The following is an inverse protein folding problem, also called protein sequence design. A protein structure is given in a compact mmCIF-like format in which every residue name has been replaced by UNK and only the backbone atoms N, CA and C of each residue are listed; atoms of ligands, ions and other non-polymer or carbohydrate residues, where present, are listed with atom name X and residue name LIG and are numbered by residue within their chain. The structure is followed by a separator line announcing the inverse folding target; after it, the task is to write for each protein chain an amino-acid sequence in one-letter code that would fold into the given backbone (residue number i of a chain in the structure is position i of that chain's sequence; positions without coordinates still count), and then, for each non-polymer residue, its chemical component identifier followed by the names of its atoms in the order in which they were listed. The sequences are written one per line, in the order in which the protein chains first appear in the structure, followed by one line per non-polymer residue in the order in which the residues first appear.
data_IF_886962800896
#
_entry.id   IF_886962800896
#
_cell.length_a   1.000
_cell.length_b   1.000
_cell.length_c   1.000
_cell.angle_alpha   90.00
_cell.angle_beta   90.00
_cell.angle_gamma   90.00
#
_symmetry.space_group_name_H-M   'P 1'
#
loop_
_entity.id
_entity.type
_entity.pdbx_description
1 polymer ?
#
# COMPACT_ATOMS: atom_id res chain seq x y z
N UNK A 1 -9.44 -35.35 -36.01
CA UNK A 1 -7.91 -35.07 -35.33
C UNK A 1 -8.55 -34.75 -33.83
N UNK A 2 -7.97 -35.53 -32.94
CA UNK A 2 -7.87 -35.02 -31.65
C UNK A 2 -7.25 -33.95 -31.31
N UNK A 3 -7.69 -32.76 -30.66
CA UNK A 3 -7.25 -31.59 -30.07
C UNK A 3 -6.22 -31.78 -28.99
N UNK A 4 -5.14 -31.80 -28.92
CA UNK A 4 -3.98 -32.17 -28.11
C UNK A 4 -4.20 -30.97 -27.26
N UNK A 5 -4.79 -31.09 -25.96
CA UNK A 5 -4.74 -30.09 -25.03
C UNK A 5 -4.02 -29.38 -24.64
N UNK A 6 -3.46 -27.72 -24.96
CA UNK A 6 -2.40 -27.70 -24.58
C UNK A 6 -1.98 -28.02 -23.13
N UNK A 7 -0.65 -28.05 -22.76
CA UNK A 7 0.20 -28.33 -21.57
C UNK A 7 -0.63 -27.17 -20.82
N UNK A 8 -1.01 -27.36 -19.79
CA UNK A 8 -1.52 -26.11 -18.91
C UNK A 8 0.27 -25.76 -17.97
N UNK A 9 0.31 -24.15 -18.18
CA UNK A 9 1.39 -23.57 -17.51
C UNK A 9 1.51 -24.19 -16.16
N UNK A 10 3.08 -24.12 -16.18
CA UNK A 10 3.37 -24.64 -14.83
C UNK A 10 3.44 -23.62 -14.33
N UNK A 11 3.20 -23.26 -12.74
CA UNK A 11 2.92 -22.35 -12.14
C UNK A 11 4.92 -22.10 -11.80
N UNK A 12 5.21 -20.79 -11.77
CA UNK A 12 6.60 -19.74 -11.78
C UNK A 12 6.72 -20.52 -9.98
N UNK A 13 8.10 -21.29 -9.50
CA UNK A 13 7.96 -21.51 -8.26
C UNK A 13 8.73 -20.91 -7.74
N UNK A 14 8.43 -19.74 -7.20
CA UNK A 14 8.95 -18.83 -6.30
C UNK A 14 9.61 -19.59 -5.12
N UNK A 15 10.66 -18.78 -4.46
CA UNK A 15 11.65 -19.54 -3.59
C UNK A 15 10.32 -19.45 -2.22
N UNK A 16 10.35 -20.42 -0.85
CA UNK A 16 9.67 -19.68 -0.25
C UNK A 16 10.05 -18.65 0.55
N UNK A 17 11.32 -18.42 1.17
CA UNK A 17 12.13 -17.40 1.68
C UNK A 17 11.37 -15.64 1.28
N UNK A 18 11.36 -15.54 -0.15
CA UNK A 18 10.97 -14.68 -0.78
C UNK A 18 9.38 -14.86 -0.46
N UNK A 19 8.34 -15.55 -0.37
CA UNK A 19 7.10 -15.61 -0.49
C UNK A 19 6.84 -15.29 1.13
N UNK A 20 7.52 -15.69 1.98
CA UNK A 20 7.56 -15.08 3.47
C UNK A 20 7.88 -13.52 3.77
N UNK A 21 8.63 -13.18 3.16
CA UNK A 21 9.39 -12.12 3.19
C UNK A 21 8.38 -11.43 2.61
N UNK A 22 7.37 -11.46 1.47
CA UNK A 22 6.52 -10.52 1.07
C UNK A 22 5.56 -10.28 1.82
N UNK A 23 5.18 -11.56 1.85
CA UNK A 23 4.01 -11.69 2.88
C UNK A 23 4.00 -10.78 4.49
N UNK A 24 5.10 -10.88 4.96
CA UNK A 24 5.66 -10.54 5.95
C UNK A 24 5.33 -8.86 5.69
N UNK A 25 6.36 -8.35 5.25
CA UNK A 25 7.06 -6.96 4.68
C UNK A 25 5.49 -6.22 4.07
N UNK A 26 4.20 -7.18 3.33
CA UNK A 26 3.30 -6.97 2.53
C UNK A 26 2.12 -6.29 3.76
N UNK A 27 2.66 -7.10 4.54
CA UNK A 27 1.05 -6.99 5.95
C UNK A 27 1.77 -5.91 7.09
N UNK A 28 3.04 -5.93 6.82
CA UNK A 28 3.54 -4.48 7.71
C UNK A 28 2.93 -3.02 7.07
N UNK A 29 3.44 -3.32 5.69
CA UNK A 29 3.20 -1.69 4.94
C UNK A 29 2.12 -1.05 5.03
N UNK A 30 1.21 -2.52 4.80
CA UNK A 30 -0.86 -2.08 4.73
C UNK A 30 -0.85 -1.52 5.79
N UNK A 31 -0.58 -2.18 6.88
CA UNK A 31 -0.97 -1.86 8.28
C UNK A 31 -0.63 -0.64 8.42
N UNK A 32 0.31 -0.42 8.47
CA UNK A 32 1.39 1.20 8.88
C UNK A 32 0.73 2.33 7.86
N UNK A 33 0.31 1.82 6.25
CA UNK A 33 -0.20 3.00 5.49
C UNK A 33 -1.56 2.95 6.22
N UNK A 34 -2.47 2.05 6.49
CA UNK A 34 -3.66 2.10 7.34
C UNK A 34 -3.91 3.45 8.25
N UNK A 35 -2.93 2.64 9.34
CA UNK A 35 -2.52 3.77 10.85
C UNK A 35 -2.20 4.96 10.65
N UNK A 36 -1.38 5.60 9.45
CA UNK A 36 -0.74 6.79 8.65
C UNK A 36 -2.33 7.76 8.12
N UNK A 37 -3.24 6.94 7.55
CA UNK A 37 -4.40 7.50 7.42
C UNK A 37 -5.44 7.97 7.79
N UNK A 38 -5.62 6.41 9.13
CA UNK A 38 -6.38 6.83 10.80
C UNK A 38 -6.11 7.91 11.30
N UNK A 39 -4.47 7.86 11.48
CA UNK A 39 -4.18 9.43 12.25
C UNK A 39 -4.28 10.26 11.93
N UNK A 40 -3.98 10.93 10.39
CA UNK A 40 -4.09 12.07 9.69
C UNK A 40 -6.21 12.02 9.98
N UNK A 41 -6.72 11.30 9.12
CA UNK A 41 -7.95 11.83 9.42
C UNK A 41 -8.67 12.07 11.02
N UNK A 42 -7.82 11.36 12.14
CA UNK A 42 -7.97 12.13 13.28
C UNK A 42 -7.83 13.53 13.70
N UNK A 43 -6.65 13.48 13.23
CA UNK A 43 -5.96 14.90 13.29
C UNK A 43 -7.22 16.24 12.35
N UNK A 44 -6.97 15.64 11.13
CA UNK A 44 -8.00 16.90 10.44
C UNK A 44 -9.39 17.38 10.94
N UNK A 45 -9.73 15.74 12.07
CA UNK A 45 -11.14 15.65 12.91
C UNK A 45 -10.95 17.10 13.83
N UNK A 46 -10.04 16.69 14.45
CA UNK A 46 -9.64 17.28 16.56
C UNK A 46 -8.74 19.06 15.56
N UNK A 47 -8.45 19.19 14.81
CA UNK A 47 -7.85 20.35 13.96
C UNK A 47 -8.49 21.21 14.35
N UNK A 48 -8.82 22.55 14.99
CA UNK A 48 -9.95 24.03 14.49
C UNK A 48 -10.11 24.67 13.77
N UNK A 49 -9.59 24.17 12.88
CA UNK A 49 -9.57 25.11 11.32
C UNK A 49 -8.83 23.70 10.09
N UNK A 50 -9.25 24.36 8.67
CA UNK A 50 -9.98 23.05 7.91
C UNK A 50 -8.35 23.81 6.95
N UNK A 51 -7.83 22.53 6.05
CA UNK A 51 -6.84 22.43 5.35
C UNK A 51 -6.92 23.25 4.37
N UNK A 52 -8.32 24.20 3.49
CA UNK A 52 -8.47 25.54 3.33
C UNK A 52 -7.90 26.75 4.19
N UNK A 53 -8.48 26.76 4.81
CA UNK A 53 -8.29 28.00 6.40
C UNK A 53 -6.83 28.12 6.64
N UNK A 54 -6.34 26.86 6.39
CA UNK A 54 -4.63 26.61 7.06
C UNK A 54 -3.95 27.14 5.53
N UNK A 55 -3.73 27.25 4.28
CA UNK A 55 -3.48 27.88 3.43
C UNK A 55 -3.87 28.67 3.03
N UNK A 56 -5.56 29.80 3.22
CA UNK A 56 -5.46 30.88 3.21
C UNK A 56 -4.95 31.72 4.44
N UNK A 57 -4.53 31.67 5.29
CA UNK A 57 -3.70 32.25 6.02
C UNK A 57 -1.74 31.78 6.22
N UNK A 58 -1.74 30.86 5.29
CA UNK A 58 -0.07 30.86 5.13
C UNK A 58 0.34 30.12 5.90
N UNK A 59 -0.29 29.05 6.87
CA UNK A 59 0.19 28.07 7.15
C UNK A 59 1.01 26.75 6.35
N UNK A 60 1.42 26.94 5.59
CA UNK A 60 1.81 25.71 4.57
C UNK A 60 2.55 24.71 4.93
N UNK A 61 3.08 24.87 6.41
CA UNK A 61 3.70 23.82 6.91
C UNK A 61 2.79 22.38 7.46
N UNK A 62 1.71 22.85 7.87
CA UNK A 62 0.72 22.55 8.10
C UNK A 62 -0.03 21.26 6.91
N UNK A 63 -0.05 22.03 6.24
CA UNK A 63 -0.41 21.04 4.60
C UNK A 63 1.05 20.33 4.07
N UNK A 64 2.38 20.85 4.15
CA UNK A 64 3.02 19.80 3.39
C UNK A 64 3.26 18.94 4.39
N UNK A 65 2.94 18.81 6.04
CA UNK A 65 3.70 17.80 7.08
C UNK A 65 1.99 16.65 6.64
N UNK A 66 1.01 17.30 6.51
CA UNK A 66 -0.37 16.66 6.63
C UNK A 66 -0.39 15.64 4.62
N UNK A 67 -0.27 16.78 4.14
CA UNK A 67 0.30 16.13 2.94
C UNK A 67 1.12 14.70 2.43
N UNK A 68 2.92 14.95 3.19
CA UNK A 68 3.74 14.24 3.49
C UNK A 68 3.45 12.81 3.95
N UNK A 69 2.96 12.78 5.28
CA UNK A 69 2.55 11.49 5.58
C UNK A 69 1.02 11.23 4.98
N UNK A 70 0.61 11.84 4.62
CA UNK A 70 -0.47 11.18 3.36
C UNK A 70 -0.17 10.52 2.55
N UNK A 71 0.51 10.99 1.63
CA UNK A 71 1.49 10.34 0.44
C UNK A 71 2.26 9.03 0.54
N UNK A 72 3.34 9.12 1.94
CA UNK A 72 4.14 8.19 2.81
C UNK A 72 3.21 7.04 3.10
N UNK A 73 2.23 7.24 3.45
CA UNK A 73 1.15 6.20 3.73
C UNK A 73 0.28 5.48 2.80
N UNK A 74 0.21 6.29 1.83
CA UNK A 74 -0.74 5.79 0.53
C UNK A 74 1.12 4.99 -0.08
N UNK A 75 2.15 5.10 -0.05
CA UNK A 75 2.82 4.67 -0.98
C UNK A 75 2.94 3.52 0.10
N UNK A 76 3.21 3.13 1.16
CA UNK A 76 3.21 2.06 1.92
C UNK A 76 2.27 1.23 1.79
N UNK A 77 0.81 1.75 2.01
CA UNK A 77 -0.36 0.33 1.24
C UNK A 77 -0.32 0.22 0.32
N UNK A 78 0.12 0.95 -1.03
CA UNK A 78 0.10 0.45 -2.47
C UNK A 78 1.21 -0.79 -2.26
N UNK A 79 2.77 -0.55 -1.80
CA UNK A 79 3.95 -1.09 -1.90
C UNK A 79 3.24 -2.73 -1.05
N UNK A 80 2.85 -2.18 -0.03
CA UNK A 80 2.19 -3.53 0.48
C UNK A 80 1.66 -4.64 0.25
N UNK A 81 0.52 -4.05 -0.72
CA UNK A 81 -0.97 -4.68 -1.44
C UNK A 81 0.10 -5.11 -2.71
N UNK A 82 1.07 -4.88 -3.63
CA UNK A 82 1.92 -4.96 -4.00
C UNK A 82 2.26 -6.37 -3.81
N UNK A 83 3.31 -6.39 -2.51
CA UNK A 83 4.12 -7.61 -2.10
C UNK A 83 2.76 -8.81 -1.56
N UNK A 84 1.98 -8.33 -1.08
CA UNK A 84 0.49 -9.36 -0.49
C UNK A 84 0.04 -9.96 -1.78
N UNK A 85 0.39 -9.41 -3.02
CA UNK A 85 0.06 -10.21 -4.23
C UNK A 85 1.04 -11.07 -4.64
N UNK A 86 1.95 -10.23 -4.90
CA UNK A 86 3.33 -11.64 -5.80
C UNK A 86 3.50 -12.65 -4.47
N UNK A 87 3.10 -12.46 -2.69
CA UNK A 87 2.89 -13.73 -2.21
C UNK A 87 2.41 -14.67 -2.35
N UNK A 88 0.78 -14.34 -3.23
CA UNK A 88 -0.53 -15.45 -3.17
C UNK A 88 -0.92 -15.58 -4.03
N UNK A 89 -0.50 -14.77 -5.22
CA UNK A 89 -0.87 -15.18 -6.46
C UNK A 89 0.13 -16.26 -7.39
N UNK A 90 0.01 -17.15 -7.75
CA UNK A 90 1.14 -18.16 -8.67
C UNK A 90 0.81 -17.09 -10.02
N UNK A 91 2.61 -17.20 -10.75
CA UNK A 91 2.14 -16.67 -11.65
C UNK A 91 2.40 -17.59 -13.08
N UNK A 92 1.82 -17.73 -13.51
CA UNK A 92 1.48 -18.81 -14.67
C UNK A 92 2.33 -18.66 -16.13
N UNK A 93 3.05 -18.59 -16.52
CA UNK A 93 3.93 -18.11 -17.08
C UNK A 93 4.01 -18.47 -18.45
#
# INVERSE_FOLDING_TARGET
MSKRKSAARKPERRPRAEIDRNYFFGDVLIKTGVAAFVAIGLIAIFTPFTLRGAIEDGVSDYAVVMGGFATLGLISYLAGRHLRRNATHWDFD
#
